data_IF_166462701429
#
_entry.id   IF_166462701429
#
_cell.length_a   1.000
_cell.length_b   1.000
_cell.length_c   1.000
_cell.angle_alpha   90.00
_cell.angle_beta   90.00
_cell.angle_gamma   90.00
#
_symmetry.space_group_name_H-M   'P 1'
#
loop_
_entity.id
_entity.type
_entity.pdbx_description
1 polymer ?
#
# COMPACT_ATOMS: atom_id res chain seq x y z
N UNK A 1 4.07 20.04 12.72
CA UNK A 1 3.80 19.23 14.38
C UNK A 1 2.65 18.40 13.76
N UNK A 2 2.64 17.29 13.16
CA UNK A 2 1.26 16.26 12.77
C UNK A 2 0.67 15.87 14.23
N UNK A 3 -0.61 15.87 14.91
CA UNK A 3 -1.20 15.99 15.85
C UNK A 3 -1.14 14.29 16.15
N UNK A 4 -1.44 13.88 17.62
CA UNK A 4 -1.34 12.33 18.09
C UNK A 4 -2.49 12.12 17.30
N UNK A 5 -3.62 13.00 17.47
CA UNK A 5 -5.15 12.90 16.86
C UNK A 5 -4.93 12.21 15.34
N UNK A 6 -4.14 12.59 14.16
CA UNK A 6 -4.06 12.94 13.16
C UNK A 6 -3.54 11.03 12.94
N UNK A 7 -2.55 11.01 13.71
CA UNK A 7 -1.98 9.46 13.29
C UNK A 7 -2.65 8.60 13.93
N UNK A 8 -3.62 9.02 15.06
CA UNK A 8 -4.75 7.86 15.40
C UNK A 8 -5.50 7.51 14.78
N UNK A 9 -5.98 8.88 13.82
CA UNK A 9 -7.14 8.73 12.86
C UNK A 9 -7.00 7.77 11.84
N UNK A 10 -6.02 8.26 11.54
CA UNK A 10 -4.72 7.07 9.85
C UNK A 10 -4.65 5.74 10.67
N UNK A 11 -4.54 5.67 12.09
CA UNK A 11 -4.08 4.39 12.39
C UNK A 11 -5.50 3.43 12.32
N UNK A 12 -6.22 3.93 12.83
CA UNK A 12 -7.72 3.64 12.48
C UNK A 12 -8.29 3.41 11.26
N UNK A 13 -7.72 3.86 10.15
CA UNK A 13 -8.27 3.66 8.67
C UNK A 13 -7.21 2.83 8.31
N UNK A 14 -6.09 2.54 9.10
CA UNK A 14 -5.26 1.25 8.64
C UNK A 14 -5.67 0.58 8.69
N UNK A 15 -6.36 0.08 10.11
CA UNK A 15 -6.97 -1.22 10.82
C UNK A 15 -7.71 -1.25 9.54
N UNK A 16 -9.04 -0.25 9.43
CA UNK A 16 -9.99 -0.95 8.68
C UNK A 16 -9.54 -1.47 7.11
N UNK A 17 -8.25 -0.89 6.71
CA UNK A 17 -7.98 -1.05 5.62
C UNK A 17 -7.02 -2.48 5.63
N UNK A 18 -7.08 -2.85 6.80
CA UNK A 18 -6.33 -4.59 7.10
C UNK A 18 -7.25 -5.56 6.80
N UNK A 19 -8.56 -4.73 7.76
CA UNK A 19 -9.84 -6.16 7.95
C UNK A 19 -10.38 -5.92 6.46
N UNK A 20 -10.52 -5.17 5.87
CA UNK A 20 -11.16 -5.41 4.52
C UNK A 20 -10.75 -6.31 3.64
N UNK A 21 -9.57 -6.74 3.55
CA UNK A 21 -9.43 -8.06 2.74
C UNK A 21 -10.47 -9.18 3.16
N UNK A 22 -10.95 -9.51 4.28
CA UNK A 22 -11.80 -10.27 4.61
C UNK A 22 -12.58 -10.32 4.20
N UNK A 23 -13.90 -8.74 4.41
CA UNK A 23 -14.57 -8.38 3.92
C UNK A 23 -15.14 -8.36 2.32
N UNK A 24 -13.42 -8.12 1.38
CA UNK A 24 -13.47 -8.30 0.07
C UNK A 24 -14.16 -9.90 -0.12
N UNK A 25 -13.30 -10.91 0.09
CA UNK A 25 -13.65 -11.95 0.24
C UNK A 25 -14.41 -13.09 0.52
N UNK A 26 -14.72 -13.09 1.66
CA UNK A 26 -15.68 -13.48 2.16
C UNK A 26 -17.50 -12.78 2.37
N UNK A 27 -17.40 -11.68 2.59
CA UNK A 27 -18.53 -10.82 3.10
C UNK A 27 -19.49 -10.45 2.04
N UNK A 28 -18.55 -10.07 1.47
CA UNK A 28 -18.89 -9.12 0.00
C UNK A 28 -19.86 -9.94 -0.70
N UNK A 29 -20.63 -9.50 -2.14
CA UNK A 29 -20.87 -10.51 -3.04
C UNK A 29 -19.96 -9.78 -4.21
N UNK A 30 -18.65 -9.79 -4.33
CA UNK A 30 -17.99 -9.19 -5.05
C UNK A 30 -17.40 -10.88 -6.25
N UNK A 31 -17.53 -10.51 -7.23
CA UNK A 31 -16.27 -11.72 -8.13
C UNK A 31 -15.02 -11.86 -7.78
N UNK A 32 -14.31 -12.94 -8.29
CA UNK A 32 -13.33 -13.09 -7.67
C UNK A 32 -11.84 -12.03 -8.18
N UNK A 33 -11.93 -11.70 -9.31
CA UNK A 33 -11.03 -11.02 -10.08
C UNK A 33 -11.67 -9.25 -9.12
N UNK A 34 -13.16 -8.90 -9.57
CA UNK A 34 -13.05 -7.85 -8.23
C UNK A 34 -12.39 -7.86 -6.58
N UNK A 35 -12.61 -9.14 -6.24
CA UNK A 35 -12.13 -8.97 -4.81
C UNK A 35 -10.58 -8.80 -4.95
N UNK A 36 -9.94 -9.09 -5.79
CA UNK A 36 -8.58 -9.27 -6.00
C UNK A 36 -8.30 -7.90 -6.17
N UNK A 37 -8.82 -7.48 -7.19
CA UNK A 37 -8.75 -5.74 -8.25
C UNK A 37 -8.87 -4.69 -6.68
N UNK A 38 -10.03 -4.84 -5.38
CA UNK A 38 -9.94 -4.39 -4.49
C UNK A 38 -9.04 -4.02 -3.38
N UNK A 39 -8.51 -5.68 -3.26
CA UNK A 39 -7.34 -6.25 -2.69
C UNK A 39 -5.92 -4.96 -2.88
N UNK A 40 -6.23 -5.18 -4.37
CA UNK A 40 -4.41 -4.40 -4.97
C UNK A 40 -5.04 -3.05 -4.43
N UNK A 41 -5.81 -2.32 -4.61
CA UNK A 41 -6.52 -0.83 -4.18
C UNK A 41 -6.36 -0.58 -2.35
N UNK A 42 -6.74 -1.63 -2.11
CA UNK A 42 -6.66 -1.34 -0.68
C UNK A 42 -4.95 -1.65 0.06
N UNK A 43 -4.37 -2.53 -0.77
CA UNK A 43 -2.87 -2.21 -0.44
C UNK A 43 -2.30 -1.15 -0.82
N UNK A 44 -2.67 -0.65 -2.19
CA UNK A 44 -1.58 0.56 -2.70
C UNK A 44 -2.17 1.81 -1.75
N UNK A 45 -3.05 2.07 -1.01
CA UNK A 45 -3.79 3.01 -0.09
C UNK A 45 -2.56 2.97 0.50
N UNK A 46 -3.40 1.65 1.74
CA UNK A 46 -2.13 1.64 2.70
C UNK A 46 -0.66 1.42 2.80
N UNK A 47 -0.29 1.01 1.83
CA UNK A 47 1.37 1.44 1.85
C UNK A 47 1.37 2.93 1.63
N UNK A 48 0.84 3.61 0.94
CA UNK A 48 0.88 5.59 0.45
C UNK A 48 0.50 6.16 2.02
N UNK A 49 -0.01 5.24 2.54
CA UNK A 49 -0.36 6.58 3.96
C UNK A 49 0.75 5.78 5.00
N UNK A 50 1.20 5.01 5.00
CA UNK A 50 2.30 4.31 5.75
C UNK A 50 3.48 5.28 5.00
N UNK A 51 3.45 5.28 4.48
CA UNK A 51 4.97 5.76 3.35
C UNK A 51 4.97 7.16 3.84
N UNK A 52 4.19 7.92 3.53
CA UNK A 52 3.61 9.66 3.55
C UNK A 52 3.73 9.68 5.16
N UNK A 53 2.82 9.18 6.07
CA UNK A 53 2.69 9.58 7.09
C UNK A 53 3.45 8.88 8.02
N UNK A 54 3.71 7.49 8.22
CA UNK A 54 4.65 6.92 9.84
C UNK A 54 5.58 6.50 9.01
N UNK A 55 6.45 6.76 7.72
CA UNK A 55 7.66 6.74 7.55
C UNK A 55 8.17 8.35 6.82
N UNK A 56 7.39 9.21 7.48
CA UNK A 56 7.28 10.68 7.54
C UNK A 56 8.01 11.18 6.23
N UNK A 57 7.64 10.34 5.21
CA UNK A 57 8.15 11.02 3.69
C UNK A 57 7.74 11.74 3.35
N UNK A 58 6.14 12.63 3.89
CA UNK A 58 5.64 13.84 3.45
C UNK A 58 6.75 15.07 4.35
N UNK A 59 7.20 14.58 5.27
CA UNK A 59 7.91 16.08 5.96
C UNK A 59 9.46 16.04 5.54
N UNK A 60 9.97 15.27 4.59
CA UNK A 60 11.37 14.65 4.37
C UNK A 60 11.87 15.89 3.14
N UNK A 61 13.02 16.24 2.81
CA UNK A 61 13.14 16.69 1.53
C UNK A 61 12.29 16.11 0.20
N UNK A 62 12.57 16.91 -1.13
CA UNK A 62 11.88 16.23 -2.30
C UNK A 62 12.63 15.00 -2.59
N UNK A 63 14.14 14.93 -2.55
CA UNK A 63 15.43 14.13 -3.00
C UNK A 63 15.17 12.32 -2.46
N UNK A 64 14.87 12.66 -1.44
CA UNK A 64 14.50 11.73 -0.45
C UNK A 64 12.80 10.40 -1.16
N UNK A 65 12.24 11.49 -0.90
CA UNK A 65 11.03 10.77 -1.82
C UNK A 65 11.10 10.29 -3.62
N UNK A 66 12.11 10.84 -4.07
CA UNK A 66 12.15 10.88 -5.77
C UNK A 66 13.50 9.27 -4.83
N UNK A 67 13.80 9.35 -4.30
CA UNK A 67 15.17 7.59 -4.20
C UNK A 67 14.11 6.97 -3.79
N UNK A 68 12.66 7.07 -2.53
CA UNK A 68 11.48 6.08 -2.33
C UNK A 68 11.07 5.50 -3.89
N UNK A 69 10.60 6.82 -4.85
CA UNK A 69 9.95 6.10 -5.67
C UNK A 69 11.00 5.47 -6.62
N UNK A 70 12.40 5.81 -7.07
CA UNK A 70 12.99 4.82 -7.65
C UNK A 70 13.61 3.80 -7.18
N UNK A 71 13.16 3.50 -5.71
CA UNK A 71 13.64 2.26 -4.97
C UNK A 71 11.80 1.09 -5.23
N UNK A 72 11.39 2.14 -5.30
CA UNK A 72 9.64 1.13 -5.70
C UNK A 72 9.39 1.08 -7.17
N UNK A 73 10.43 1.48 -8.21
CA UNK A 73 10.45 1.30 -9.72
C UNK A 73 11.61 0.36 -9.51
N UNK A 74 12.32 0.14 -9.02
CA UNK A 74 12.90 -1.03 -9.17
C UNK A 74 12.69 -2.60 -8.72
N UNK A 75 11.87 -2.55 -7.01
CA UNK A 75 11.19 -3.46 -6.87
C UNK A 75 9.94 -3.97 -8.14
N UNK A 76 8.99 -3.33 -8.53
CA UNK A 76 8.27 -3.65 -9.38
C UNK A 76 9.19 -4.42 -11.11
N UNK A 77 10.09 -3.34 -11.56
CA UNK A 77 10.79 -4.19 -12.45
C UNK A 77 11.80 -6.18 -11.97
N UNK A 78 12.28 -5.83 -10.63
CA UNK A 78 12.17 -7.43 -9.58
C UNK A 78 11.15 -8.39 -10.18
N UNK A 79 9.93 -7.72 -9.57
CA UNK A 79 8.90 -8.57 -9.58
C UNK A 79 8.28 -8.78 -10.70
N UNK A 80 8.51 -8.25 -11.81
CA UNK A 80 8.30 -8.57 -13.44
C UNK A 80 9.00 -9.48 -13.73
N UNK A 81 10.56 -8.93 -13.73
CA UNK A 81 11.55 -10.24 -13.87
C UNK A 81 11.23 -11.60 -13.17
N UNK A 82 10.50 -11.69 -11.88
CA UNK A 82 10.58 -12.83 -11.49
C UNK A 82 9.64 -13.72 -11.93
N UNK A 83 8.57 -13.01 -12.46
CA UNK A 83 7.48 -14.00 -13.16
C UNK A 83 7.98 -14.86 -14.14
N UNK A 84 8.61 -14.07 -15.15
CA UNK A 84 10.03 -15.20 -16.26
C UNK A 84 10.56 -16.01 -15.59
N UNK A 85 11.54 -15.73 -14.57
CA UNK A 85 12.54 -16.48 -13.87
C UNK A 85 11.55 -18.16 -13.07
N UNK A 86 11.23 -17.94 -13.23
CA UNK A 86 9.54 -18.94 -12.25
C UNK A 86 9.92 -20.47 -13.52
N UNK A 87 9.56 -19.78 -14.60
CA UNK A 87 9.19 -20.79 -15.53
C UNK A 87 9.59 -21.44 -16.68
N UNK A 88 11.10 -20.70 -16.52
CA UNK A 88 12.40 -21.00 -17.19
C UNK A 88 13.16 -22.35 -16.45
#
# INVERSE_FOLDING_TARGET
>A
MASLRTYFAIYVVLMALAISKFAFFEVAFLSYQQAIAATFVAAAIKIGLIAGYFQHLREEPRPVTYVMLTGLFMVLLLAGAATFSVWS
#
